data_IF_254565938092
#
_entry.id   IF_254565938092
#
_cell.length_a   1.000
_cell.length_b   1.000
_cell.length_c   1.000
_cell.angle_alpha   90.00
_cell.angle_beta   90.00
_cell.angle_gamma   90.00
#
_symmetry.space_group_name_H-M   'P 1'
#
loop_
_entity.id
_entity.type
_entity.pdbx_description
1 polymer ?
#
# COMPACT_ATOMS: atom_id res chain seq x y z
N UNK A 1 -16.31 20.77 13.48
CA UNK A 1 -14.88 21.26 13.16
C UNK A 1 -14.27 20.55 11.65
N UNK A 2 -14.22 21.37 10.92
CA UNK A 2 -13.94 21.05 9.43
C UNK A 2 -12.31 20.35 9.55
N UNK A 3 -12.01 20.02 8.70
CA UNK A 3 -10.79 19.43 7.96
C UNK A 3 -10.55 17.88 7.85
N UNK A 4 -10.24 17.61 6.47
CA UNK A 4 -9.43 16.87 6.20
C UNK A 4 -9.99 16.45 3.90
N UNK A 5 -9.01 16.98 3.77
CA UNK A 5 -9.48 17.52 2.11
C UNK A 5 -8.94 16.08 1.68
N UNK A 6 -10.19 15.34 1.06
CA UNK A 6 -10.04 14.32 -0.04
C UNK A 6 -9.90 14.99 -0.84
N UNK A 7 -8.48 13.39 -1.59
CA UNK A 7 -8.65 14.38 -3.22
C UNK A 7 -9.66 14.37 -4.11
N UNK A 8 -9.75 14.92 -4.90
CA UNK A 8 -11.07 15.32 -5.29
C UNK A 8 -11.30 14.04 -6.60
N UNK A 9 -13.10 13.37 -6.26
CA UNK A 9 -13.13 12.42 -6.91
C UNK A 9 -13.33 10.72 -6.37
N UNK A 10 -12.89 10.13 -4.73
CA UNK A 10 -13.06 9.35 -4.33
C UNK A 10 -13.84 9.18 -3.16
N UNK A 11 -14.98 8.82 -3.25
CA UNK A 11 -15.72 8.63 -1.38
C UNK A 11 -14.41 8.15 -0.69
N UNK A 12 -14.27 9.05 0.33
CA UNK A 12 -13.40 8.28 1.49
C UNK A 12 -14.39 7.18 1.97
N UNK A 13 -13.25 6.14 2.09
CA UNK A 13 -14.55 4.76 2.76
C UNK A 13 -14.91 5.18 4.15
N UNK A 14 -16.17 5.25 4.49
CA UNK A 14 -16.47 5.21 5.83
C UNK A 14 -17.29 3.92 6.35
N UNK A 15 -17.83 2.81 5.62
CA UNK A 15 -17.97 1.42 6.26
C UNK A 15 -16.82 0.57 6.11
N UNK A 16 -17.01 -0.86 6.93
CA UNK A 16 -16.17 -1.78 6.84
C UNK A 16 -16.07 -2.25 5.77
N UNK A 17 -17.44 -2.47 5.03
CA UNK A 17 -17.82 -2.52 3.64
C UNK A 17 -16.74 -1.87 2.32
N UNK A 18 -16.77 -0.76 2.55
CA UNK A 18 -16.07 0.11 2.05
C UNK A 18 -14.51 0.24 1.98
N UNK A 19 -13.99 -0.10 3.53
CA UNK A 19 -12.59 -0.23 3.32
C UNK A 19 -11.98 -1.36 3.28
N UNK A 20 -12.96 -2.77 2.79
CA UNK A 20 -12.34 -3.56 2.50
C UNK A 20 -12.37 -3.67 1.23
N UNK A 21 -13.35 -2.81 0.52
CA UNK A 21 -13.00 -2.76 -1.06
C UNK A 21 -11.99 -1.92 -1.67
N UNK A 22 -11.69 -1.20 -0.65
CA UNK A 22 -10.22 -0.22 -1.07
C UNK A 22 -8.98 -1.10 -0.48
N UNK A 23 -9.12 -1.83 0.67
CA UNK A 23 -8.00 -3.12 0.54
C UNK A 23 -7.76 -4.05 -0.17
N UNK A 24 -8.78 -4.66 -1.07
CA UNK A 24 -8.99 -5.38 -2.45
C UNK A 24 -8.45 -4.81 -3.44
N UNK A 25 -8.68 -3.35 -3.42
CA UNK A 25 -8.18 -2.65 -4.93
C UNK A 25 -6.93 -2.25 -4.78
N UNK A 26 -6.68 -1.93 -3.71
CA UNK A 26 -4.61 -2.08 -3.49
C UNK A 26 -4.43 -2.82 -3.59
N UNK A 27 -4.47 -4.36 -3.05
CA UNK A 27 -4.32 -5.74 -3.03
C UNK A 27 -4.16 -5.85 -4.81
N UNK A 28 -4.94 -5.65 -5.48
CA UNK A 28 -5.10 -6.08 -6.76
C UNK A 28 -4.04 -4.78 -7.90
N UNK A 29 -3.57 -3.76 -7.30
CA UNK A 29 -2.77 -3.02 -7.77
C UNK A 29 -1.49 -3.74 -7.17
N UNK A 30 -1.23 -4.04 -6.27
CA UNK A 30 0.50 -4.68 -5.74
C UNK A 30 0.64 -6.41 -6.41
N UNK A 31 -0.63 -6.90 -6.59
CA UNK A 31 -0.47 -7.99 -7.30
C UNK A 31 0.12 -7.92 -8.32
N UNK A 32 -0.76 -6.87 -9.59
CA UNK A 32 0.06 -6.62 -10.87
C UNK A 32 1.26 -6.37 -10.90
N UNK A 33 1.48 -5.37 -10.08
CA UNK A 33 3.31 -5.15 -10.15
C UNK A 33 4.22 -6.33 -9.72
N UNK A 34 3.64 -7.11 -8.50
CA UNK A 34 4.31 -8.43 -8.55
C UNK A 34 4.36 -9.85 -9.16
N UNK A 35 3.45 -9.78 -10.31
CA UNK A 35 3.35 -10.34 -11.22
C UNK A 35 2.78 -10.14 -12.83
N UNK A 36 1.92 -9.97 -13.24
CA UNK A 36 1.98 -9.29 -14.90
C UNK A 36 2.62 -8.20 -15.01
N UNK A 37 2.87 -7.45 -14.29
CA UNK A 37 3.79 -6.13 -14.36
C UNK A 37 5.27 -6.29 -14.46
N UNK A 38 5.56 -7.91 -14.14
CA UNK A 38 6.99 -7.73 -12.46
C UNK A 38 8.36 -7.46 -13.44
N UNK A 39 8.34 -7.36 -15.02
CA UNK A 39 9.36 -6.58 -15.57
C UNK A 39 9.68 -5.10 -15.49
N UNK A 40 8.40 -4.83 -15.62
CA UNK A 40 8.26 -3.15 -15.55
C UNK A 40 8.48 -2.72 -13.87
N UNK A 41 7.67 -3.19 -13.05
CA UNK A 41 8.31 -2.93 -11.58
C UNK A 41 9.91 -3.28 -11.27
N UNK A 42 10.25 -4.09 -11.49
CA UNK A 42 12.04 -4.45 -11.53
C UNK A 42 12.39 -3.46 -12.47
N UNK A 43 12.28 -2.46 -13.53
CA UNK A 43 13.23 -1.39 -14.19
C UNK A 43 12.75 -0.55 -13.46
N UNK A 44 11.66 -0.04 -12.83
CA UNK A 44 11.55 1.04 -12.25
C UNK A 44 12.03 0.74 -10.79
N UNK A 45 12.16 0.17 -10.26
CA UNK A 45 13.27 0.17 -9.06
C UNK A 45 14.89 -0.52 -8.69
N UNK A 46 15.04 1.10 -9.50
CA UNK A 46 16.51 1.00 -9.92
C UNK A 46 17.31 1.28 -8.99
N UNK A 47 18.45 0.36 -7.73
CA UNK A 47 19.44 1.06 -7.04
C UNK A 47 19.80 2.09 -6.97
N UNK A 48 19.72 2.99 -8.03
CA UNK A 48 21.11 4.00 -7.69
C UNK A 48 20.14 5.28 -7.54
N UNK A 49 18.77 4.95 -7.85
CA UNK A 49 17.96 6.24 -7.21
C UNK A 49 17.77 5.72 -5.56
N UNK A 50 17.20 7.35 -4.72
CA UNK A 50 16.95 7.14 -3.38
C UNK A 50 15.74 6.50 -3.14
N UNK A 51 15.40 6.11 -1.92
CA UNK A 51 14.32 4.97 -1.19
C UNK A 51 13.47 4.97 -1.81
N UNK A 52 13.14 4.07 -3.11
CA UNK A 52 11.77 3.48 -3.02
C UNK A 52 11.14 3.08 -2.75
N UNK A 53 10.00 3.57 -2.33
CA UNK A 53 9.02 2.20 -1.85
C UNK A 53 7.45 2.29 -3.39
N UNK A 54 6.82 0.80 -2.91
CA UNK A 54 5.70 0.29 -3.41
C UNK A 54 4.59 0.52 -3.00
N UNK A 55 3.11 0.99 -3.64
CA UNK A 55 2.47 1.82 -3.50
C UNK A 55 0.89 0.65 -4.18
N UNK A 56 -0.09 0.30 -3.90
CA UNK A 56 -0.95 -0.07 -4.01
C UNK A 56 -2.15 0.96 -4.10
N UNK A 57 -2.72 0.97 -5.17
CA UNK A 57 -3.94 2.88 -5.23
C UNK A 57 -5.33 2.24 -5.46
N UNK A 58 -6.17 2.95 -4.87
CA UNK A 58 -7.64 2.03 -4.52
C UNK A 58 -8.36 1.91 -5.98
N UNK A 59 -7.83 2.57 -7.21
CA UNK A 59 -8.21 2.33 -8.46
C UNK A 59 -7.45 0.94 -9.37
N UNK A 60 -6.96 -0.26 -8.47
CA UNK A 60 -6.29 -1.29 -8.77
C UNK A 60 -5.22 -0.81 -9.84
N UNK A 61 -4.95 0.03 -9.47
CA UNK A 61 -3.36 0.34 -10.08
C UNK A 61 -1.85 1.03 -8.84
N UNK A 62 -0.88 0.83 -9.66
CA UNK A 62 0.56 0.83 -8.35
C UNK A 62 1.30 1.40 -8.84
N UNK A 63 2.20 1.98 -7.97
CA UNK A 63 2.97 3.10 -8.51
C UNK A 63 4.48 2.78 -7.65
N UNK A 64 6.07 3.58 -7.97
CA UNK A 64 6.80 2.99 -7.34
C UNK A 64 7.62 4.28 -7.60
N UNK A 65 7.34 5.06 -6.05
CA UNK A 65 7.56 6.36 -5.82
C UNK A 65 8.43 6.42 -4.31
N UNK A 66 8.82 7.86 -4.05
CA UNK A 66 9.54 8.07 -2.69
C UNK A 66 8.59 8.13 -1.91
N UNK A 67 8.88 7.73 -0.48
CA UNK A 67 7.65 8.07 0.17
C UNK A 67 7.27 9.53 0.46
N UNK A 68 6.29 9.78 1.22
CA UNK A 68 5.53 10.93 1.50
C UNK A 68 6.28 12.21 2.09
N UNK A 69 6.28 13.29 1.67
CA UNK A 69 7.07 14.40 2.12
C UNK A 69 6.83 14.82 3.34
N UNK A 70 5.60 14.54 3.36
CA UNK A 70 4.90 15.42 5.27
C UNK A 70 4.97 14.40 6.14
N UNK A 71 5.13 15.40 7.38
CA UNK A 71 5.22 15.00 8.41
C UNK A 71 4.01 15.41 9.22
N UNK A 72 3.49 14.46 9.89
CA UNK A 72 3.25 12.93 9.71
C UNK A 72 2.23 13.18 8.39
N UNK A 73 2.66 11.93 7.44
CA UNK A 73 1.81 11.10 6.34
C UNK A 73 0.75 11.04 6.72
N UNK A 74 -0.04 11.17 5.88
CA UNK A 74 -1.60 10.77 6.17
C UNK A 74 -1.95 9.77 6.56
N UNK A 75 -1.12 8.59 5.42
CA UNK A 75 -1.42 7.16 5.59
C UNK A 75 -0.07 6.53 5.95
N UNK A 76 -0.01 5.11 6.62
CA UNK A 76 1.12 4.47 7.04
C UNK A 76 1.91 4.50 5.87
N UNK A 77 3.17 4.66 6.33
CA UNK A 77 4.20 4.59 4.76
C UNK A 77 4.39 3.13 4.53
N UNK A 78 4.54 2.27 3.52
CA UNK A 78 5.34 1.14 2.39
C UNK A 78 7.02 0.76 3.33
N UNK A 79 7.25 0.00 3.35
CA UNK A 79 8.37 -0.08 3.24
C UNK A 79 9.30 0.88 2.08
N UNK A 80 10.47 1.19 2.73
CA UNK A 80 11.42 2.41 2.15
C UNK A 80 12.52 1.17 1.35
N UNK A 81 13.04 2.03 0.89
CA UNK A 81 14.15 1.56 0.01
C UNK A 81 14.06 -0.30 -0.96
N UNK A 82 12.92 -0.41 -1.12
CA UNK A 82 13.13 -1.49 -1.57
C UNK A 82 13.94 -2.06 -2.71
N UNK A 83 14.17 -1.17 -3.82
CA UNK A 83 15.02 -1.06 -4.86
C UNK A 83 16.56 -1.51 -4.15
N UNK A 84 17.56 -0.93 -2.81
CA UNK A 84 18.66 -1.29 -2.76
C UNK A 84 19.07 -3.32 -2.36
N UNK A 85 18.03 -3.96 -2.15
CA UNK A 85 17.87 -4.79 -2.32
C UNK A 85 18.13 -6.23 -3.11
N UNK A 86 17.60 -4.98 -4.51
CA UNK A 86 17.03 -6.13 -5.47
C UNK A 86 18.22 -6.57 -6.41
N UNK A 87 19.35 -5.83 -6.57
CA UNK A 87 20.71 -6.94 -7.27
C UNK A 87 21.35 -7.47 -6.17
N UNK A 88 21.18 -7.38 -4.79
CA UNK A 88 21.88 -8.14 -3.93
C UNK A 88 21.09 -9.49 -3.55
N UNK A 89 20.20 -10.00 -4.22
CA UNK A 89 20.00 -11.46 -3.84
C UNK A 89 18.81 -12.08 -5.61
N UNK A 90 17.86 -12.93 -5.04
CA UNK A 90 17.51 -13.44 -6.08
C UNK A 90 16.35 -12.95 -6.81
N UNK A 91 15.87 -12.79 -7.83
CA UNK A 91 14.82 -12.19 -8.14
C UNK A 91 13.46 -12.49 -7.52
N UNK A 92 13.39 -14.21 -7.36
CA UNK A 92 11.86 -14.77 -6.38
C UNK A 92 12.25 -14.58 -5.18
N UNK A 93 13.31 -14.21 -4.44
CA UNK A 93 13.58 -13.94 -3.33
C UNK A 93 12.84 -12.04 -2.37
N UNK A 94 13.40 -11.27 -3.83
CA UNK A 94 13.47 -9.87 -3.77
C UNK A 94 11.60 -9.78 -4.13
N UNK A 95 11.22 -10.49 -4.92
CA UNK A 95 9.72 -10.18 -5.25
C UNK A 95 9.20 -10.67 -3.63
N UNK A 96 9.69 -12.15 -3.22
CA UNK A 96 8.94 -12.77 -1.85
C UNK A 96 9.07 -11.28 -0.81
N UNK A 97 10.13 -10.57 -0.68
CA UNK A 97 10.36 -9.73 0.67
C UNK A 97 9.42 -8.60 0.20
N UNK A 98 9.45 -8.49 -1.12
CA UNK A 98 8.40 -6.78 -1.53
C UNK A 98 7.00 -7.02 -0.72
N UNK A 99 6.56 -8.96 -1.31
CA UNK A 99 5.45 -9.18 -1.15
C UNK A 99 4.56 -8.74 0.28
N UNK A 100 5.96 -9.68 1.50
CA UNK A 100 5.54 -9.82 2.93
C UNK A 100 5.47 -8.31 3.51
N UNK A 101 5.99 -7.50 2.66
CA UNK A 101 6.45 -5.87 3.20
C UNK A 101 5.04 -5.49 2.81
N UNK A 102 4.67 -5.36 1.56
CA UNK A 102 3.31 -5.11 1.09
C UNK A 102 2.35 -5.30 1.45
N UNK A 103 2.02 -6.89 2.38
CA UNK A 103 0.84 -7.46 2.63
C UNK A 103 0.36 -6.50 4.38
N UNK A 104 1.78 -6.14 4.47
CA UNK A 104 1.95 -5.46 6.05
C UNK A 104 1.55 -4.47 6.16
N UNK A 105 1.73 -3.72 4.51
CA UNK A 105 1.27 -2.56 4.57
C UNK A 105 0.06 -1.83 4.49
N UNK A 106 -0.82 -3.24 3.61
CA UNK A 106 -2.06 -2.88 3.17
C UNK A 106 -3.34 -2.93 4.53
N UNK A 107 -2.70 -4.22 5.65
CA UNK A 107 -3.35 -4.64 7.01
C UNK A 107 -2.86 -3.16 7.59
N UNK A 108 -1.92 -2.08 7.79
CA UNK A 108 -1.81 -1.02 7.68
C UNK A 108 -2.90 0.17 7.68
N UNK A 109 -2.70 0.30 6.57
CA UNK A 109 -3.60 1.20 6.09
C UNK A 109 -5.18 0.81 5.92
N UNK A 110 -5.85 0.10 6.10
CA UNK A 110 -7.02 -0.65 6.33
C UNK A 110 -7.62 -0.36 7.97
N UNK A 111 -6.60 -1.02 8.62
CA UNK A 111 -6.89 -0.52 10.42
C UNK A 111 -6.46 0.88 10.66
N UNK A 112 -5.61 1.64 10.25
CA UNK A 112 -6.05 2.85 10.02
C UNK A 112 -7.15 3.30 9.94
N UNK A 113 -7.43 3.63 8.56
CA UNK A 113 -9.02 3.61 8.04
C UNK A 113 -10.10 3.44 9.52
N UNK A 114 -10.20 2.23 9.87
CA UNK A 114 -11.23 1.88 10.84
C UNK A 114 -10.73 2.93 11.78
N UNK A 115 -9.62 3.23 12.20
CA UNK A 115 -9.19 4.11 13.53
C UNK A 115 -9.88 4.98 13.03
N UNK A 116 -9.46 5.93 11.82
CA UNK A 116 -10.08 7.07 11.77
C UNK A 116 -11.24 7.61 11.40
N UNK A 117 -12.17 6.12 10.83
CA UNK A 117 -13.84 6.23 10.59
C UNK A 117 -14.69 5.75 12.21
N UNK A 118 -13.79 5.60 13.46
CA UNK A 118 -14.25 4.95 15.02
C UNK A 118 -14.70 3.53 14.88
N UNK A 119 -13.86 2.74 14.33
CA UNK A 119 -14.91 1.48 13.87
C UNK A 119 -14.28 0.30 15.43
N UNK A 120 -15.46 -0.14 16.13
CA UNK A 120 -15.37 -0.73 17.15
C UNK A 120 -14.67 -2.00 16.88
N UNK A 121 -15.01 -2.93 17.88
CA UNK A 121 -14.27 -4.07 17.74
C UNK A 121 -15.24 -5.09 16.78
N UNK A 122 -16.49 -4.75 16.55
CA UNK A 122 -17.20 -5.66 15.76
C UNK A 122 -17.01 -5.36 14.22
N UNK A 123 -16.69 -4.19 14.07
CA UNK A 123 -16.39 -3.55 12.62
C UNK A 123 -15.08 -3.93 12.56
N UNK A 124 -14.12 -3.98 13.14
CA UNK A 124 -12.64 -4.74 13.36
C UNK A 124 -12.62 -5.95 12.40
N UNK A 125 -13.71 -6.94 13.14
CA UNK A 125 -13.31 -8.66 12.98
C UNK A 125 -13.34 -8.66 11.68
N UNK A 126 -13.94 -8.44 10.44
CA UNK A 126 -13.74 -8.97 9.55
C UNK A 126 -12.52 -8.80 8.46
N UNK A 127 -11.72 -7.44 9.02
CA UNK A 127 -10.35 -7.23 8.67
C UNK A 127 -9.26 -8.42 8.97
N UNK A 128 -9.69 -9.40 10.24
CA UNK A 128 -9.08 -10.24 11.17
C UNK A 128 -8.90 -11.63 10.19
N UNK A 129 -10.12 -11.66 9.33
CA UNK A 129 -10.30 -13.12 8.97
C UNK A 129 -9.95 -13.26 6.94
N UNK A 130 -8.89 -11.79 6.80
CA UNK A 130 -8.24 -11.92 5.75
C UNK A 130 -7.29 -12.72 5.56
#
# INVERSE_FOLDING_TARGET
>A
MDGGAGFPGTPVPRSPEDVFRDYRARQAGLIRALTTDVEKFYVMCDPEKDNLCLYGLPNETWEVNLPAEEVPPELPEPALGINFARDGMNEKDWLSLVAVHSDSWLMSVAFYFGARFGFDKESRYPFVLL
#
